data_IF_083049624337
#
_entry.id   IF_083049624337
#
_cell.length_a   1.000
_cell.length_b   1.000
_cell.length_c   1.000
_cell.angle_alpha   90.00
_cell.angle_beta   90.00
_cell.angle_gamma   90.00
#
_symmetry.space_group_name_H-M   'P 1'
#
loop_
_entity.id
_entity.type
_entity.pdbx_description
1 polymer ?
#
# COMPACT_ATOMS: atom_id res chain seq x y z
N UNK A 1 45.33 -28.78 10.54
CA UNK A 1 44.84 -29.46 11.04
C UNK A 1 43.17 -29.23 10.42
N UNK A 2 42.92 -29.78 9.14
CA UNK A 2 41.86 -31.14 9.41
C UNK A 2 40.05 -30.56 9.28
N UNK A 3 39.50 -30.65 8.46
CA UNK A 3 38.57 -29.99 7.72
C UNK A 3 37.67 -31.60 7.90
N UNK A 4 35.77 -31.35 8.30
CA UNK A 4 34.90 -31.93 8.42
C UNK A 4 34.08 -31.70 6.92
N UNK A 5 33.91 -32.05 6.00
CA UNK A 5 33.26 -32.29 4.95
C UNK A 5 31.69 -33.44 5.12
N UNK A 6 30.76 -32.52 5.31
CA UNK A 6 29.22 -33.53 5.62
C UNK A 6 29.06 -34.07 4.06
N UNK A 7 29.21 -35.36 3.61
CA UNK A 7 28.63 -36.09 2.65
C UNK A 7 27.11 -36.64 2.99
N UNK A 8 26.03 -36.08 2.41
CA UNK A 8 24.71 -36.84 2.94
C UNK A 8 24.74 -37.59 1.20
N UNK A 9 24.75 -38.79 1.36
CA UNK A 9 24.21 -39.50 0.36
C UNK A 9 23.26 -40.76 0.44
N UNK A 10 22.14 -40.67 0.57
CA UNK A 10 21.08 -41.80 0.53
C UNK A 10 20.55 -41.50 -1.06
N UNK A 11 21.17 -42.68 -2.09
CA UNK A 11 20.22 -43.85 -3.06
C UNK A 11 19.09 -45.00 -2.21
N UNK A 12 18.13 -44.04 -3.12
CA UNK A 12 16.65 -45.08 -3.12
C UNK A 12 16.65 -45.78 -4.45
N UNK A 13 17.13 -47.19 -4.53
CA UNK A 13 16.98 -48.00 -5.47
C UNK A 13 16.13 -48.89 -4.85
N UNK A 14 14.74 -48.65 -5.92
CA UNK A 14 13.44 -49.30 -5.58
C UNK A 14 13.87 -50.24 -6.97
N UNK A 15 14.27 -51.58 -6.61
CA UNK A 15 14.17 -52.24 -7.67
C UNK A 15 12.52 -53.46 -8.14
N UNK A 16 12.37 -52.76 -9.40
CA UNK A 16 10.88 -53.47 -9.68
C UNK A 16 11.51 -54.91 -10.42
N UNK A 17 11.22 -55.90 -9.57
CA UNK A 17 11.00 -57.46 -10.08
C UNK A 17 10.70 -57.46 -11.63
N UNK A 18 11.27 -57.35 -12.62
CA UNK A 18 10.80 -58.09 -14.01
C UNK A 18 10.03 -59.74 -14.03
N UNK A 19 8.94 -59.72 -13.44
CA UNK A 19 8.57 -61.09 -14.12
C UNK A 19 7.47 -61.11 -15.20
N UNK A 20 8.25 -61.88 -16.03
CA UNK A 20 7.49 -62.72 -17.09
C UNK A 20 6.30 -63.25 -17.34
N UNK A 21 4.97 -62.63 -17.43
CA UNK A 21 3.60 -63.50 -17.71
C UNK A 21 3.13 -63.01 -19.23
N UNK A 22 4.03 -63.89 -20.23
CA UNK A 22 3.47 -63.82 -21.19
C UNK A 22 2.47 -65.32 -21.64
N UNK A 23 1.56 -65.32 -22.09
CA UNK A 23 0.42 -65.97 -22.78
C UNK A 23 -0.98 -66.11 -21.94
N UNK A 24 -2.03 -65.10 -22.28
CA UNK A 24 -3.47 -65.62 -22.54
C UNK A 24 -3.74 -64.55 -24.05
N UNK A 25 -3.49 -65.26 -24.79
CA UNK A 25 -4.25 -64.75 -26.65
C UNK A 25 -5.80 -65.10 -26.28
N UNK A 26 -6.48 -64.00 -26.75
CA UNK A 26 -8.02 -64.54 -27.43
C UNK A 26 -8.88 -63.39 -26.70
N UNK A 27 -9.01 -61.98 -26.95
CA UNK A 27 -10.24 -61.96 -27.49
C UNK A 27 -10.55 -60.02 -27.95
N UNK A 28 -10.32 -59.77 -29.12
CA UNK A 28 -10.78 -58.31 -29.80
C UNK A 28 -11.72 -58.07 -29.15
N UNK A 29 -12.13 -56.66 -29.45
CA UNK A 29 -13.40 -55.70 -29.18
C UNK A 29 -12.91 -55.16 -28.17
N UNK A 30 -12.42 -54.28 -27.22
CA UNK A 30 -12.02 -53.52 -26.32
C UNK A 30 -11.32 -52.54 -26.14
N UNK A 31 -10.51 -51.82 -27.29
CA UNK A 31 -8.85 -50.92 -27.77
C UNK A 31 -9.50 -49.61 -27.70
N UNK A 32 -10.71 -49.29 -28.24
CA UNK A 32 -11.05 -47.99 -28.30
C UNK A 32 -11.74 -46.92 -27.69
N UNK A 33 -11.87 -47.73 -26.32
CA UNK A 33 -12.82 -46.10 -24.99
C UNK A 33 -11.43 -46.04 -24.35
N UNK A 34 -10.34 -46.34 -24.16
CA UNK A 34 -9.41 -46.04 -23.54
C UNK A 34 -8.15 -45.26 -23.90
N UNK A 35 -8.62 -44.37 -24.99
CA UNK A 35 -7.61 -43.45 -25.89
C UNK A 35 -8.59 -42.31 -26.00
N UNK A 36 -9.49 -41.86 -25.61
CA UNK A 36 -10.15 -40.86 -25.50
C UNK A 36 -9.78 -39.85 -24.23
N UNK A 37 -9.81 -40.38 -23.27
CA UNK A 37 -8.96 -39.67 -21.69
C UNK A 37 -8.00 -39.25 -21.71
N UNK A 38 -6.98 -39.95 -22.70
CA UNK A 38 -5.73 -39.67 -22.63
C UNK A 38 -5.19 -38.59 -23.75
N UNK A 39 -6.34 -38.26 -24.80
CA UNK A 39 -5.60 -37.38 -25.81
C UNK A 39 -6.72 -36.18 -25.31
N UNK A 40 -7.60 -36.44 -23.90
CA UNK A 40 -8.16 -35.27 -23.68
C UNK A 40 -6.99 -34.92 -22.42
N UNK A 41 -6.26 -35.28 -21.71
CA UNK A 41 -5.10 -34.62 -20.76
C UNK A 41 -4.23 -34.41 -21.97
N UNK A 42 -3.47 -35.11 -22.65
CA UNK A 42 -2.83 -34.24 -23.79
C UNK A 42 -2.52 -33.15 -24.26
N UNK A 43 -4.09 -32.72 -24.87
CA UNK A 43 -4.73 -31.73 -25.74
C UNK A 43 -4.50 -30.55 -24.17
N UNK A 44 -5.05 -30.96 -22.99
CA UNK A 44 -4.81 -30.18 -21.86
C UNK A 44 -3.62 -29.64 -21.23
N UNK A 45 -2.53 -30.36 -21.48
CA UNK A 45 -1.44 -30.05 -21.14
C UNK A 45 -0.82 -29.65 -21.96
N UNK A 46 -0.84 -29.31 -23.39
CA UNK A 46 -0.35 -28.45 -24.57
C UNK A 46 -0.86 -27.31 -24.36
N UNK A 47 -2.38 -27.05 -24.24
CA UNK A 47 -3.12 -26.09 -23.77
C UNK A 47 -2.61 -25.45 -22.68
N UNK A 48 -2.12 -25.91 -21.88
CA UNK A 48 -1.22 -25.05 -20.57
C UNK A 48 0.05 -24.43 -20.90
N UNK A 49 0.82 -25.61 -21.13
CA UNK A 49 2.13 -25.08 -21.63
C UNK A 49 1.86 -23.82 -22.61
N UNK A 50 1.00 -24.22 -23.62
CA UNK A 50 0.68 -22.74 -24.58
C UNK A 50 0.60 -21.59 -23.81
N UNK A 51 -0.55 -21.48 -22.82
CA UNK A 51 -0.25 -20.61 -22.15
C UNK A 51 0.56 -20.32 -21.09
N UNK A 52 1.09 -20.94 -20.68
CA UNK A 52 1.99 -20.25 -20.20
C UNK A 52 3.58 -20.07 -20.54
N UNK A 53 4.05 -20.45 -21.57
CA UNK A 53 4.72 -19.60 -22.83
C UNK A 53 4.53 -18.23 -23.45
N UNK A 54 2.95 -18.20 -23.63
CA UNK A 54 2.50 -16.53 -23.85
C UNK A 54 2.45 -15.94 -23.01
N UNK A 55 2.37 -16.40 -21.63
CA UNK A 55 2.01 -15.54 -20.48
C UNK A 55 3.57 -15.09 -19.89
N UNK A 56 4.63 -16.04 -20.22
CA UNK A 56 5.90 -15.42 -19.55
C UNK A 56 6.61 -15.13 -20.92
N UNK A 57 6.03 -14.96 -21.83
CA UNK A 57 6.15 -14.43 -23.51
C UNK A 57 5.84 -12.85 -23.20
N UNK A 58 5.56 -12.41 -22.11
CA UNK A 58 5.01 -11.22 -21.87
C UNK A 58 6.79 -10.83 -20.93
N UNK A 59 8.39 -10.96 -21.57
CA UNK A 59 8.98 -9.93 -21.25
C UNK A 59 8.92 -8.29 -22.11
N UNK A 60 8.46 -7.63 -21.49
CA UNK A 60 8.33 -5.98 -22.17
C UNK A 60 9.85 -6.22 -23.32
N UNK A 61 8.99 -6.15 -23.78
CA UNK A 61 9.36 -4.80 -25.73
C UNK A 61 9.61 -3.70 -24.45
N UNK A 62 10.85 -3.21 -24.26
CA UNK A 62 11.48 -2.00 -23.54
C UNK A 62 10.81 -1.09 -24.78
N UNK A 63 10.41 -0.14 -24.45
CA UNK A 63 10.15 0.97 -25.90
C UNK A 63 11.25 1.78 -26.13
N UNK A 64 12.07 1.78 -27.00
CA UNK A 64 13.24 2.41 -27.41
C UNK A 64 12.72 4.19 -27.32
N UNK A 65 12.82 4.71 -26.17
CA UNK A 65 12.73 5.58 -25.33
C UNK A 65 13.49 7.03 -26.48
N UNK A 66 12.83 7.81 -27.43
CA UNK A 66 13.22 8.53 -28.75
C UNK A 66 13.74 9.75 -27.57
N UNK A 67 15.24 9.54 -27.48
CA UNK A 67 16.06 10.48 -27.04
C UNK A 67 15.85 12.27 -27.99
N UNK A 68 15.07 12.91 -27.41
CA UNK A 68 14.63 14.23 -28.05
C UNK A 68 15.75 15.31 -27.34
N UNK A 69 16.90 15.53 -28.18
CA UNK A 69 17.57 16.39 -28.51
C UNK A 69 16.70 17.83 -27.64
N UNK A 70 16.91 18.25 -26.58
CA UNK A 70 16.46 19.30 -26.12
C UNK A 70 16.77 21.07 -26.17
N UNK A 71 17.11 20.75 -27.61
CA UNK A 71 17.31 22.33 -28.40
C UNK A 71 16.65 22.55 -29.56
N UNK A 72 15.40 21.92 -29.93
CA UNK A 72 14.82 22.15 -30.90
C UNK A 72 13.10 22.46 -30.59
N UNK A 73 12.64 23.66 -29.68
CA UNK A 73 11.17 24.29 -28.76
C UNK A 73 11.39 25.23 -29.93
N UNK A 74 11.07 26.02 -30.38
CA UNK A 74 10.74 27.36 -30.95
C UNK A 74 9.82 28.30 -29.81
N UNK A 75 10.00 29.37 -29.57
CA UNK A 75 9.92 30.08 -28.26
C UNK A 75 8.19 30.34 -28.81
N UNK A 76 7.50 29.70 -28.03
CA UNK A 76 5.58 29.86 -27.97
C UNK A 76 5.55 30.97 -27.21
N UNK A 77 5.05 32.11 -27.81
CA UNK A 77 4.94 33.19 -27.23
C UNK A 77 3.55 33.03 -26.20
N UNK A 78 3.60 33.00 -24.97
CA UNK A 78 2.85 32.63 -24.00
C UNK A 78 1.75 34.26 -23.76
N UNK A 79 1.68 34.90 -24.43
CA UNK A 79 1.02 36.03 -24.51
C UNK A 79 -0.30 35.53 -25.09
N UNK A 80 -1.46 36.20 -23.98
CA UNK A 80 -3.05 35.41 -24.75
C UNK A 80 -3.37 33.96 -24.15
N UNK A 81 -3.91 33.83 -23.01
CA UNK A 81 -4.85 32.98 -22.24
C UNK A 81 -5.16 33.29 -21.61
N UNK A 82 -6.41 34.00 -21.81
CA UNK A 82 -7.99 34.48 -21.19
C UNK A 82 -8.36 33.67 -20.31
N UNK A 83 -7.70 34.02 -19.24
CA UNK A 83 -8.30 33.08 -17.92
C UNK A 83 -9.47 32.51 -18.02
N UNK A 84 -10.22 31.52 -17.81
CA UNK A 84 -11.33 30.81 -17.23
C UNK A 84 -12.40 31.87 -16.18
N UNK A 85 -13.72 31.95 -15.77
CA UNK A 85 -14.06 32.52 -14.67
C UNK A 85 -13.42 31.80 -13.26
N UNK A 86 -12.92 32.67 -12.62
CA UNK A 86 -12.45 31.81 -11.45
C UNK A 86 -12.96 31.51 -10.96
N UNK A 87 -13.01 29.83 -10.50
CA UNK A 87 -13.44 29.03 -9.27
C UNK A 87 -13.33 29.76 -7.98
N UNK A 88 -14.25 30.14 -6.59
CA UNK A 88 -13.68 30.42 -5.87
C UNK A 88 -12.42 29.46 -5.14
N UNK A 89 -11.34 30.25 -5.30
CA UNK A 89 -10.46 29.01 -4.32
C UNK A 89 -10.96 28.36 -2.80
N UNK A 90 -11.09 27.03 -2.76
CA UNK A 90 -11.19 26.41 -1.26
C UNK A 90 -10.45 27.03 -0.28
N UNK A 91 -11.58 27.56 0.64
CA UNK A 91 -10.87 28.46 1.39
C UNK A 91 -9.34 27.90 2.05
N UNK A 92 -8.45 28.45 1.84
CA UNK A 92 -6.99 28.05 2.15
C UNK A 92 -7.04 28.47 3.68
N UNK A 93 -7.18 27.70 4.23
CA UNK A 93 -7.12 27.20 5.85
C UNK A 93 -5.82 27.56 6.31
N UNK A 94 -5.51 28.50 7.04
CA UNK A 94 -4.76 29.55 7.33
C UNK A 94 -3.98 28.83 8.77
N UNK A 95 -3.34 27.20 8.35
CA UNK A 95 -2.58 26.12 9.19
C UNK A 95 -1.90 26.63 9.87
N UNK A 96 -1.07 27.88 9.05
CA UNK A 96 0.46 28.12 9.87
C UNK A 96 0.07 28.13 11.72
N UNK A 97 -0.79 28.70 12.42
CA UNK A 97 -0.55 29.16 13.64
C UNK A 97 -1.29 27.06 14.63
N UNK A 98 -2.13 26.54 13.54
CA UNK A 98 -2.36 25.25 14.58
C UNK A 98 -1.45 24.22 14.23
N UNK A 99 -0.33 24.10 13.73
CA UNK A 99 1.06 23.20 14.20
C UNK A 99 1.62 23.42 15.41
N UNK A 100 1.49 22.31 15.67
CA UNK A 100 2.42 21.68 16.70
C UNK A 100 4.04 21.89 16.37
N UNK A 101 4.19 23.23 17.13
CA UNK A 101 6.00 22.98 17.26
C UNK A 101 6.88 22.26 17.62
N UNK A 102 8.24 22.61 16.99
CA UNK A 102 9.08 21.18 17.38
C UNK A 102 9.23 21.16 18.83
N UNK A 103 9.04 22.51 19.31
CA UNK A 103 9.57 21.91 20.69
C UNK A 103 8.53 21.24 21.82
N UNK A 104 7.46 21.55 20.93
CA UNK A 104 6.17 20.71 21.39
C UNK A 104 6.22 19.51 21.43
N UNK A 105 6.38 19.49 20.16
CA UNK A 105 6.30 18.34 19.74
C UNK A 105 7.40 16.76 20.59
N UNK A 106 8.87 17.62 20.79
CA UNK A 106 9.45 16.83 21.12
C UNK A 106 8.95 15.95 22.69
N UNK A 107 8.05 17.54 23.10
CA UNK A 107 7.85 16.81 24.80
C UNK A 107 6.27 16.23 24.25
N UNK A 108 5.85 16.13 23.97
CA UNK A 108 3.78 15.65 23.41
C UNK A 108 4.15 14.88 22.80
N UNK A 109 4.61 14.32 21.66
CA UNK A 109 4.80 12.89 21.20
C UNK A 109 5.68 11.94 21.36
N UNK A 110 4.88 11.45 22.72
CA UNK A 110 5.54 10.60 23.29
C UNK A 110 4.61 9.27 23.74
N UNK A 111 4.70 8.33 23.27
CA UNK A 111 3.72 7.45 24.05
C UNK A 111 3.20 6.98 25.20
N UNK A 112 2.26 6.80 25.42
CA UNK A 112 1.73 6.71 27.03
C UNK A 112 2.42 5.34 27.83
N UNK A 113 1.92 4.86 28.65
CA UNK A 113 2.31 3.75 29.20
C UNK A 113 1.84 2.27 28.72
N UNK A 114 1.36 2.38 28.19
CA UNK A 114 0.70 1.34 27.02
C UNK A 114 1.19 1.46 25.76
N UNK A 115 1.82 1.78 25.10
CA UNK A 115 2.88 2.68 23.67
C UNK A 115 1.85 2.96 22.79
N UNK A 116 0.51 3.60 23.31
CA UNK A 116 -0.34 4.29 22.45
C UNK A 116 -0.12 5.96 22.68
N UNK A 117 0.17 6.77 21.03
CA UNK A 117 0.34 7.62 20.55
C UNK A 117 -0.57 8.96 21.02
N UNK A 118 -0.08 9.90 21.78
CA UNK A 118 -1.03 10.82 21.83
C UNK A 118 -1.82 11.66 21.55
N UNK A 119 -2.26 11.10 20.31
CA UNK A 119 -2.65 11.76 18.78
C UNK A 119 -3.90 11.16 18.47
N UNK A 120 -4.74 11.84 17.27
CA UNK A 120 -5.96 11.31 16.95
C UNK A 120 -6.10 11.46 15.47
N UNK A 121 -6.62 11.11 15.17
CA UNK A 121 -7.12 11.93 13.28
C UNK A 121 -8.37 12.45 13.30
N UNK A 122 -8.31 13.40 12.99
CA UNK A 122 -9.73 14.61 12.99
C UNK A 122 -9.60 14.99 10.96
N UNK A 123 -10.71 15.35 11.14
CA UNK A 123 -11.21 16.23 9.66
C UNK A 123 -11.41 17.40 9.55
N UNK A 124 -10.29 18.05 8.86
CA UNK A 124 -9.93 19.49 8.98
C UNK A 124 -10.37 19.95 7.34
N UNK A 125 -11.51 20.38 6.74
CA UNK A 125 -11.62 20.70 5.63
C UNK A 125 -11.69 19.80 4.13
N UNK A 126 -12.43 18.12 4.82
CA UNK A 126 -12.12 17.57 3.69
C UNK A 126 -11.29 16.47 3.77
N UNK A 127 -9.96 17.06 4.68
CA UNK A 127 -8.70 16.15 4.98
C UNK A 127 -8.51 15.66 6.15
N UNK A 128 -8.38 13.78 6.23
CA UNK A 128 -8.21 13.78 7.94
C UNK A 128 -6.79 14.42 8.06
N UNK A 129 -6.46 14.73 9.35
CA UNK A 129 -5.07 15.54 10.06
C UNK A 129 -4.56 14.93 11.32
N UNK A 130 -3.73 14.77 11.84
CA UNK A 130 -3.35 13.99 12.89
C UNK A 130 -3.01 15.33 13.90
N UNK A 131 -3.73 15.01 15.26
CA UNK A 131 -3.86 16.41 16.37
C UNK A 131 -3.68 15.96 17.56
N UNK A 132 -2.47 16.27 18.47
CA UNK A 132 -2.36 16.44 19.29
C UNK A 132 -3.09 16.51 20.69
N UNK A 133 -3.81 15.27 21.50
CA UNK A 133 -4.53 15.30 22.21
C UNK A 133 -4.43 16.88 23.46
N UNK A 134 -3.63 16.78 23.30
CA UNK A 134 -3.43 17.67 24.74
C UNK A 134 -3.65 18.96 23.97
N UNK A 135 -2.68 19.65 23.42
CA UNK A 135 -2.56 21.05 22.79
C UNK A 135 -3.53 21.27 21.49
N UNK A 136 -4.54 20.50 21.23
CA UNK A 136 -5.15 20.46 19.97
C UNK A 136 -4.36 21.08 18.79
N UNK A 137 -3.19 20.52 18.67
CA UNK A 137 -2.53 21.56 17.08
C UNK A 137 -2.03 20.13 16.53
N UNK A 138 -2.24 20.34 15.27
CA UNK A 138 -1.98 19.75 14.21
C UNK A 138 -0.84 18.97 14.11
N UNK A 139 -0.13 17.56 13.25
CA UNK A 139 0.86 17.14 13.77
C UNK A 139 0.90 16.86 12.32
N UNK A 140 2.01 16.78 11.68
CA UNK A 140 2.47 16.79 10.61
C UNK A 140 2.49 15.59 9.59
N UNK A 141 2.02 14.95 8.83
CA UNK A 141 1.82 13.46 8.48
C UNK A 141 3.58 12.99 8.03
N UNK A 142 4.34 14.14 7.69
CA UNK A 142 5.60 13.66 7.31
C UNK A 142 6.50 13.76 8.49
N UNK A 143 5.71 14.20 9.55
CA UNK A 143 6.76 14.39 11.32
C UNK A 143 7.66 13.47 11.30
N UNK A 144 9.14 13.51 11.78
CA UNK A 144 10.59 12.57 12.07
C UNK A 144 10.23 11.63 13.19
N UNK A 145 8.98 12.00 13.93
CA UNK A 145 8.92 11.59 15.09
C UNK A 145 8.01 10.64 15.29
N UNK A 146 7.17 9.89 13.96
CA UNK A 146 5.89 9.06 13.66
C UNK A 146 6.39 8.12 13.62
N UNK A 147 7.26 7.55 12.91
CA UNK A 147 8.13 6.17 13.09
C UNK A 147 8.33 5.56 14.35
N UNK A 148 8.78 6.79 15.43
CA UNK A 148 9.28 5.84 17.01
C UNK A 148 8.07 5.70 17.68
N UNK A 149 7.23 6.26 17.25
CA UNK A 149 5.61 6.14 17.62
C UNK A 149 4.58 4.80 17.19
N UNK A 150 5.48 4.45 16.00
CA UNK A 150 5.01 3.02 15.21
C UNK A 150 3.98 3.62 14.57
N UNK A 151 4.17 4.75 13.95
CA UNK A 151 3.11 5.68 13.13
C UNK A 151 4.11 5.54 11.59
N UNK A 152 3.56 5.37 10.53
CA UNK A 152 4.46 5.24 9.81
C UNK A 152 3.39 6.32 8.03
N UNK A 153 4.27 7.21 7.71
CA UNK A 153 3.10 8.00 6.54
C UNK A 153 3.78 7.61 5.21
N UNK A 154 3.46 7.29 4.56
CA UNK A 154 3.50 6.32 3.24
C UNK A 154 2.67 7.19 2.04
N UNK A 155 3.75 7.83 0.92
CA UNK A 155 2.97 8.61 -0.43
C UNK A 155 3.29 7.73 -1.21
N UNK A 156 1.45 7.60 -1.90
CA UNK A 156 1.77 6.17 -2.91
C UNK A 156 2.38 7.29 -4.03
N UNK A 157 3.26 7.57 -4.81
CA UNK A 157 3.16 8.09 -6.02
C UNK A 157 2.91 7.83 -7.22
N UNK A 158 2.35 8.19 -8.92
CA UNK A 158 2.20 7.45 -9.75
C UNK A 158 0.88 6.51 -9.45
N UNK A 159 -0.06 6.54 -8.50
CA UNK A 159 -1.32 6.30 -8.70
C UNK A 159 -2.35 7.25 -9.96
N UNK A 160 -2.36 6.77 -11.10
CA UNK A 160 -3.12 6.39 -11.85
C UNK A 160 -4.51 6.93 -11.70
N UNK A 161 -5.21 8.11 -11.76
CA UNK A 161 -6.32 8.78 -11.00
C UNK A 161 -7.91 7.73 -11.91
N UNK A 162 -7.34 7.57 -13.33
CA UNK A 162 -8.60 6.47 -14.62
C UNK A 162 -8.43 5.88 -13.81
N UNK A 163 -7.47 4.78 -12.96
CA UNK A 163 -7.46 3.41 -12.59
C UNK A 163 -8.47 3.06 -11.82
N UNK A 164 -9.17 1.84 -12.21
CA UNK A 164 -10.31 1.27 -11.90
C UNK A 164 -11.33 1.66 -10.30
N UNK A 165 -9.84 1.49 -9.48
CA UNK A 165 -9.84 1.55 -7.82
C UNK A 165 -10.19 3.30 -7.73
N UNK A 166 -9.66 4.38 -8.41
CA UNK A 166 -10.78 5.61 -8.25
C UNK A 166 -11.58 5.95 -8.68
N UNK A 167 -12.43 4.89 -10.02
CA UNK A 167 -13.66 5.19 -10.52
C UNK A 167 -14.44 4.48 -9.60
N UNK A 168 -13.96 3.00 -8.99
CA UNK A 168 -14.95 2.65 -8.66
C UNK A 168 -15.11 3.15 -6.56
N UNK A 169 -14.55 3.96 -6.66
CA UNK A 169 -14.65 5.10 -5.24
C UNK A 169 -13.92 4.17 -3.67
N UNK A 170 -13.15 3.33 -4.41
CA UNK A 170 -12.36 2.45 -3.48
C UNK A 170 -11.00 3.41 -2.94
N UNK A 171 -10.62 4.49 -3.28
CA UNK A 171 -9.69 5.39 -2.56
C UNK A 171 -10.27 6.91 -2.03
N UNK A 172 -11.20 6.42 -1.14
CA UNK A 172 -11.53 7.70 -0.26
C UNK A 172 -10.68 8.22 0.99
N UNK A 173 -10.79 8.96 1.49
CA UNK A 173 -10.33 9.54 2.85
C UNK A 173 -11.08 8.34 3.93
N UNK A 174 -10.28 7.47 4.52
CA UNK A 174 -10.72 6.49 5.55
C UNK A 174 -11.31 4.96 5.14
N UNK A 175 -10.49 5.16 3.66
CA UNK A 175 -10.30 3.45 3.61
C UNK A 175 -9.52 2.74 3.92
N UNK A 176 -9.25 1.57 4.49
CA UNK A 176 -8.60 0.64 4.64
C UNK A 176 -7.81 0.08 3.68
N UNK A 177 -6.26 -0.61 3.48
CA UNK A 177 -5.18 -1.32 2.30
C UNK A 177 -4.47 -1.81 3.60
N UNK A 178 -4.13 -2.66 2.87
CA UNK A 178 -3.51 -3.40 3.10
C UNK A 178 -2.25 -3.45 2.63
N UNK A 179 -0.93 -3.61 3.62
CA UNK A 179 0.48 -4.33 3.54
C UNK A 179 1.26 -5.11 2.91
N UNK A 180 1.34 -5.63 1.78
CA UNK A 180 2.51 -6.92 1.64
C UNK A 180 3.67 -7.17 1.04
N UNK A 181 4.66 -7.69 1.77
CA UNK A 181 5.65 -8.18 1.45
C UNK A 181 6.01 -8.54 0.32
N UNK A 182 7.15 -8.33 -0.45
CA UNK A 182 7.52 -8.80 -1.56
C UNK A 182 8.63 -9.43 -1.21
N UNK A 183 9.60 -10.13 -0.33
CA UNK A 183 11.22 -10.17 -0.39
C UNK A 183 11.92 -10.65 -1.62
N UNK A 184 11.36 -11.64 -2.41
CA UNK A 184 11.53 -11.99 -3.70
C UNK A 184 11.67 -10.70 -4.87
N UNK A 185 11.18 -9.79 -4.56
CA UNK A 185 11.33 -8.06 -5.66
C UNK A 185 12.05 -8.33 -6.60
N UNK A 186 12.70 -8.29 -7.44
CA UNK A 186 13.77 -8.10 -8.40
C UNK A 186 14.63 -6.80 -8.15
N UNK A 187 13.35 -5.55 -8.72
CA UNK A 187 13.78 -4.23 -8.52
C UNK A 187 14.35 -3.70 -6.67
N UNK A 188 13.90 -4.40 -5.66
CA UNK A 188 13.93 -4.19 -4.38
C UNK A 188 13.30 -5.02 -3.27
N UNK A 189 14.51 -5.61 -2.24
CA UNK A 189 14.20 -6.74 -1.59
C UNK A 189 13.33 -6.53 -0.20
N UNK A 190 13.32 -5.05 -0.10
CA UNK A 190 12.46 -4.50 0.55
C UNK A 190 10.75 -4.03 0.14
N UNK A 191 10.74 -4.29 -0.96
CA UNK A 191 9.39 -3.50 -1.90
C UNK A 191 8.44 -4.58 -0.73
N UNK A 192 7.40 -3.44 -0.28
CA UNK A 192 5.98 -3.82 -0.12
C UNK A 192 5.30 -3.07 -1.26
N UNK A 193 3.89 -4.10 -1.34
CA UNK A 193 2.79 -3.43 -2.54
C UNK A 193 1.49 -3.37 -1.24
N UNK A 194 0.99 -1.91 -1.97
CA UNK A 194 0.15 -1.65 -1.13
C UNK A 194 -1.10 -2.01 -1.68
N UNK A 195 -1.66 -2.97 -1.33
CA UNK A 195 -3.35 -3.65 -2.24
C UNK A 195 -4.55 -2.94 -1.05
N UNK A 196 -5.55 -3.33 -2.35
CA UNK A 196 -6.96 -2.16 -1.54
C UNK A 196 -7.95 -3.40 -1.12
N UNK A 197 -8.75 -3.97 -0.06
CA UNK A 197 -9.67 -4.69 0.64
C UNK A 197 -10.13 -5.93 -0.16
N UNK A 198 -10.36 -5.09 -1.38
CA UNK A 198 -10.31 -6.02 -2.80
C UNK A 198 -9.04 -7.05 -3.35
N UNK A 199 -8.52 -6.57 -2.60
CA UNK A 199 -6.74 -7.32 -3.20
C UNK A 199 -6.17 -6.56 -4.36
N UNK A 200 -6.68 -5.67 -5.08
CA UNK A 200 -6.37 -5.16 -5.84
C UNK A 200 -5.29 -4.40 -5.98
N UNK A 201 -4.01 -4.40 -6.24
CA UNK A 201 -3.06 -3.39 -6.41
C UNK A 201 -3.07 -1.91 -6.61
N UNK A 202 -2.78 -1.23 -5.34
CA UNK A 202 -2.21 0.42 -5.78
C UNK A 202 -1.38 1.04 -5.91
N UNK A 203 -0.39 0.26 -5.41
CA UNK A 203 0.97 0.69 -5.84
C UNK A 203 1.44 0.58 -5.10
N UNK A 204 3.16 0.68 -4.91
CA UNK A 204 4.45 0.46 -3.99
C UNK A 204 4.86 1.24 -2.79
N UNK A 205 5.17 0.78 -1.85
CA UNK A 205 5.92 1.79 -0.51
C UNK A 205 7.65 2.27 -1.22
N UNK A 206 7.55 3.77 -0.98
CA UNK A 206 8.54 4.25 -1.52
C UNK A 206 10.30 3.16 -1.13
N UNK A 207 11.81 2.80 -1.72
CA UNK A 207 12.21 2.33 -0.94
C UNK A 207 13.01 2.78 0.37
N UNK A 208 12.92 4.09 0.73
CA UNK A 208 13.33 4.72 2.13
C UNK A 208 12.49 4.00 2.91
N UNK A 209 10.91 4.28 2.96
CA UNK A 209 9.84 3.59 4.04
C UNK A 209 10.07 2.13 4.25
N UNK A 210 9.75 1.63 2.68
CA UNK A 210 9.80 0.36 2.89
C UNK A 210 10.97 -0.60 3.37
N UNK A 211 12.36 0.03 3.59
CA UNK A 211 13.25 -0.37 4.09
C UNK A 211 13.41 -0.58 5.69
N UNK A 212 12.40 0.60 6.52
CA UNK A 212 12.08 0.18 7.95
C UNK A 212 10.91 -0.57 8.06
N UNK A 213 9.93 -0.34 7.25
CA UNK A 213 8.72 -1.26 7.54
C UNK A 213 9.34 -2.83 6.99
N UNK A 214 9.76 -2.96 6.56
CA UNK A 214 10.04 -4.44 6.08
C UNK A 214 10.70 -4.94 7.25
N UNK A 215 11.05 -4.57 7.97
CA UNK A 215 11.96 -5.52 9.01
C UNK A 215 10.78 -5.35 10.04
N UNK A 216 10.01 -4.44 10.79
CA UNK A 216 8.87 -5.09 11.37
C UNK A 216 7.76 -5.69 10.34
N UNK A 217 7.70 -5.73 9.36
CA UNK A 217 6.77 -7.26 8.82
C UNK A 217 7.33 -7.93 9.42
N UNK A 218 8.42 -8.38 8.50
CA UNK A 218 9.39 -9.67 8.54
C UNK A 218 9.46 -10.37 10.03
N UNK A 219 9.55 -9.34 11.28
CA UNK A 219 9.35 -9.76 12.47
C UNK A 219 7.70 -10.18 12.66
N UNK A 220 7.00 -10.22 11.89
CA UNK A 220 5.69 -10.85 12.29
C UNK A 220 4.94 -9.74 12.42
N UNK A 221 5.00 -8.37 12.44
CA UNK A 221 4.38 -7.25 13.30
C UNK A 221 3.10 -6.86 12.24
N UNK A 222 1.81 -7.08 12.75
CA UNK A 222 0.43 -6.96 11.86
C UNK A 222 0.86 -5.28 11.72
N UNK A 223 0.40 -4.84 10.59
CA UNK A 223 0.60 -3.49 10.20
C UNK A 223 -0.73 -3.23 8.92
N UNK A 224 -1.69 -2.39 9.48
CA UNK A 224 -2.72 -1.75 8.85
C UNK A 224 -2.38 -0.97 7.88
N UNK A 225 -3.25 0.02 6.78
CA UNK A 225 -2.95 1.31 6.48
C UNK A 225 -4.63 1.88 6.29
N UNK A 226 -4.60 2.95 6.21
CA UNK A 226 -5.94 3.92 6.04
C UNK A 226 -5.29 5.11 5.16
N UNK A 227 -6.18 5.14 4.30
CA UNK A 227 -5.99 6.74 3.37
C UNK A 227 -5.88 7.75 4.40
N UNK A 228 -5.58 8.78 4.21
CA UNK A 228 -5.62 9.66 4.97
C UNK A 228 -6.30 11.02 3.90
N UNK A 229 -5.68 11.44 2.71
CA UNK A 229 -5.79 11.88 1.43
C UNK A 229 -5.53 11.51 0.46
N UNK A 230 -6.35 11.72 -0.51
CA UNK A 230 -6.47 11.61 -1.90
C UNK A 230 -6.53 12.78 -2.44
N UNK A 231 -4.91 13.26 -3.57
CA UNK A 231 -5.36 14.39 -4.22
C UNK A 231 -5.41 13.69 -5.63
N UNK A 232 -6.67 13.47 -6.50
CA UNK A 232 -6.71 13.99 -7.65
C UNK A 232 -6.72 15.20 -8.61
N UNK A 233 -5.96 15.41 -9.77
CA UNK A 233 -5.72 16.85 -10.16
C UNK A 233 -6.72 16.56 -11.43
N UNK A 234 -8.14 16.80 -11.14
CA UNK A 234 -9.24 16.64 -12.34
C UNK A 234 -8.78 17.38 -13.63
N UNK A 235 -8.54 16.73 -14.74
CA UNK A 235 -8.14 16.99 -15.88
C UNK A 235 -6.55 17.50 -16.14
N UNK A 236 -6.17 16.69 -15.25
CA UNK A 236 -4.52 16.72 -15.45
C UNK A 236 -3.88 15.78 -15.93
N UNK A 237 -2.86 15.15 -16.51
CA UNK A 237 -2.34 13.97 -17.40
C UNK A 237 -1.42 13.29 -15.90
N UNK A 238 -1.33 14.46 -15.07
CA UNK A 238 -0.91 14.13 -14.20
C UNK A 238 -0.86 13.18 -12.71
N UNK A 239 0.18 11.78 -12.43
CA UNK A 239 -0.99 11.19 -11.45
C UNK A 239 -1.34 11.43 -10.66
N UNK A 240 -2.25 11.23 -9.40
CA UNK A 240 -2.43 11.49 -8.36
C UNK A 240 -1.64 10.81 -7.21
N UNK A 241 -1.44 11.39 -6.50
CA UNK A 241 -1.06 10.96 -4.74
C UNK A 241 -1.58 10.63 -3.55
N UNK A 242 -1.65 9.78 -3.08
CA UNK A 242 -2.60 8.94 -2.07
C UNK A 242 -1.38 9.36 -0.80
N UNK A 243 -1.77 9.64 0.29
CA UNK A 243 -1.47 9.82 1.45
C UNK A 243 -1.77 8.81 2.19
N UNK A 244 -1.04 7.95 2.74
CA UNK A 244 -1.61 6.82 3.80
C UNK A 244 -1.07 7.00 5.47
N UNK A 245 -1.84 6.80 6.37
CA UNK A 245 -1.28 6.18 8.01
C UNK A 245 -1.21 4.66 7.59
N UNK A 246 -0.31 3.99 8.14
CA UNK A 246 0.21 2.82 8.62
C UNK A 246 0.44 2.50 9.76
N UNK A 247 0.04 1.70 11.22
CA UNK A 247 0.72 1.66 12.02
C UNK A 247 -0.23 0.09 12.31
N UNK A 248 -0.05 -0.09 13.81
CA UNK A 248 -0.48 -1.52 14.19
C UNK A 248 -2.17 -1.76 14.24
N UNK A 249 -2.85 -2.59 14.57
CA UNK A 249 -4.52 -2.14 14.49
C UNK A 249 -4.96 -1.32 15.78
N UNK A 250 -4.48 -1.46 16.52
CA UNK A 250 -4.48 -0.90 18.22
C UNK A 250 -4.33 0.43 18.06
N UNK A 251 -2.75 0.73 17.55
CA UNK A 251 -2.71 2.17 17.01
C UNK A 251 -3.90 3.10 16.29
N UNK A 252 -4.16 2.52 15.25
CA UNK A 252 -4.82 2.93 14.28
C UNK A 252 -6.09 2.94 14.96
N UNK A 253 -7.12 1.89 15.83
CA UNK A 253 -7.97 1.77 16.42
C UNK A 253 -8.23 3.17 17.53
N UNK A 254 -7.12 3.16 18.47
CA UNK A 254 -7.05 4.61 18.86
C UNK A 254 -6.68 5.35 18.66
N UNK A 255 -6.14 5.89 17.44
CA UNK A 255 -6.26 7.17 16.16
C UNK A 255 -7.73 7.43 15.79
N UNK A 256 -8.12 6.58 15.52
CA UNK A 256 -9.68 6.96 14.53
C UNK A 256 -10.92 7.02 15.89
N UNK A 257 -10.73 6.63 16.95
CA UNK A 257 -11.55 6.37 17.95
C UNK A 257 -11.86 8.01 18.18
N UNK A 258 -13.20 8.05 18.36
CA UNK A 258 -13.70 9.48 18.46
C UNK A 258 -13.89 10.82 19.82
N UNK A 259 -12.78 11.41 19.65
CA UNK A 259 -12.49 12.04 20.92
C UNK A 259 -14.01 12.22 21.37
N UNK A 260 -14.44 11.81 22.63
CA UNK A 260 -14.95 11.94 22.89
C UNK A 260 -15.53 13.23 23.55
N UNK A 261 -16.19 14.39 23.28
CA UNK A 261 -15.75 15.55 23.51
C UNK A 261 -16.88 15.44 25.06
N UNK A 262 -15.72 14.45 26.11
CA UNK A 262 -16.14 14.60 27.58
C UNK A 262 -15.46 15.97 27.79
N UNK A 263 -16.43 16.90 28.36
CA UNK A 263 -16.24 18.64 29.34
C UNK A 263 -15.33 19.73 28.56
N UNK A 264 -16.35 19.76 27.10
CA UNK A 264 -16.51 21.28 28.11
C UNK A 264 -17.06 21.39 29.37
N UNK A 265 -16.17 21.79 30.18
CA UNK A 265 -16.51 22.63 31.23
C UNK A 265 -17.13 23.43 31.23
N UNK A 266 -17.86 24.04 30.89
CA UNK A 266 -18.90 24.66 31.45
C UNK A 266 -19.02 25.61 32.56
N UNK A 267 -17.64 26.31 32.61
CA UNK A 267 -17.39 27.18 33.99
C UNK A 267 -18.64 28.45 33.29
N UNK A 268 -19.88 27.85 33.91
CA UNK A 268 -20.96 28.68 34.13
C UNK A 268 -20.29 29.22 35.67
N UNK A 269 -19.76 30.04 35.48
CA UNK A 269 -19.76 31.08 36.78
C UNK A 269 -20.80 31.18 37.50
N UNK A 270 -21.04 31.15 38.51
CA UNK A 270 -22.63 31.65 38.77
C UNK A 270 -22.26 33.03 38.98
N UNK A 271 -23.55 33.81 38.01
CA UNK A 271 -23.67 34.73 38.03
C UNK A 271 -25.27 35.11 39.65
N UNK A 272 -24.39 35.37 40.53
CA UNK A 272 -24.77 35.81 41.66
C UNK A 272 -24.01 37.34 42.15
N UNK A 273 -24.51 38.04 42.12
CA UNK A 273 -25.27 39.60 42.94
C UNK A 273 -24.33 40.07 43.17
N UNK A 274 -23.92 40.97 42.28
CA UNK A 274 -24.04 42.46 42.61
C UNK A 274 -25.51 42.61 42.33
N UNK A 275 -26.15 42.80 43.12
CA UNK A 275 -27.46 43.81 43.33
C UNK A 275 -28.04 43.07 44.62
N UNK A 276 -28.12 44.42 45.83
CA UNK A 276 -28.41 44.45 46.77
C UNK A 276 -28.12 45.10 47.83
#
# INVERSE_FOLDING_TARGET
MAGAGISVGLSTTLGIPVRSVLNHCGQGGLAMELLGPFAIVLACVLAITAWLTRVAGYSAAEPAIPQRRATDAPARAWNQLTLPPQWPAPPCLSIGRDRLSITDANRLLVADAQGLPPLRVQEHGGVLWLVEVTSGKLVGIGDARLPALGIWSIWLRAVDSRTILAREGLLHSGAALRLVRQPRNAADSNAIAVHSVTGRLVGYVSPRIAAGLAAVLDAGTSIDAVVVSFSSRSGSSQPGLITLLAASPQTLSHLFEPVSSHGTVQMSLPDELLTG
#
